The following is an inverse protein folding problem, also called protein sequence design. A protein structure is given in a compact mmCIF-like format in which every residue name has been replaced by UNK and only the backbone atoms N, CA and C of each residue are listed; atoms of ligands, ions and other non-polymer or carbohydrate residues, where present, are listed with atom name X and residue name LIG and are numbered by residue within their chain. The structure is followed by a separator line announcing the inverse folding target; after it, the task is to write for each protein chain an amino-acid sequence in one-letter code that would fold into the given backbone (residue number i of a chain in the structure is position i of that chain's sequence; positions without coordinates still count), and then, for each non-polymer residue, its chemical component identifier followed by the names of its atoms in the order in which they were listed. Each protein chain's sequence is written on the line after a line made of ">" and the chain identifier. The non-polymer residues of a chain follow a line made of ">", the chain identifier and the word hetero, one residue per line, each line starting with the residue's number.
data_IF_242804226976
#
_entry.id   IF_242804226976
#
_cell.length_a   1.000
_cell.length_b   1.000
_cell.length_c   1.000
_cell.angle_alpha   90.00
_cell.angle_beta   90.00
_cell.angle_gamma   90.00
#
_symmetry.space_group_name_H-M   'P 1'
#
loop_
_entity.id
_entity.type
_entity.pdbx_description
1 polymer ?
#
# COMPACT_ATOMS: atom_id res chain seq x y z
N UNK A 1 -9.15 3.60 -11.05
CA UNK A 1 -8.07 3.93 -10.17
C UNK A 1 -7.84 5.35 -10.24
N UNK A 2 -8.18 5.97 -10.78
CA UNK A 2 -7.52 7.44 -10.72
C UNK A 2 -8.01 7.98 -9.85
N UNK A 3 -9.28 7.95 -9.96
CA UNK A 3 -10.34 8.59 -8.41
C UNK A 3 -9.61 8.68 -7.17
N UNK A 4 -8.87 7.46 -6.38
CA UNK A 4 -8.28 7.26 -5.17
C UNK A 4 -6.98 7.95 -5.43
N UNK A 5 -6.77 8.23 -6.40
CA UNK A 5 -4.84 8.99 -6.65
C UNK A 5 -4.91 10.24 -6.50
N UNK A 6 -5.89 11.14 -6.55
CA UNK A 6 -6.22 12.40 -7.18
C UNK A 6 -5.78 12.98 -5.66
N UNK A 7 -6.19 12.71 -4.95
CA UNK A 7 -6.22 13.21 -3.21
C UNK A 7 -5.24 12.91 -2.68
N UNK A 8 -3.92 12.17 -3.34
CA UNK A 8 -3.01 11.44 -2.70
C UNK A 8 -1.99 12.78 -3.35
N UNK A 9 -2.12 12.72 -4.89
CA UNK A 9 -1.49 14.29 -5.65
C UNK A 9 -1.37 15.47 -4.64
N UNK A 10 -2.96 15.80 -4.57
CA UNK A 10 -3.32 17.03 -4.07
C UNK A 10 -2.35 17.40 -2.62
N UNK A 11 -2.43 16.31 -2.10
CA UNK A 11 -1.09 16.44 -0.48
C UNK A 11 0.15 15.93 -0.89
N UNK A 12 0.18 15.89 -1.74
CA UNK A 12 1.84 15.84 -2.36
C UNK A 12 2.25 14.28 -1.69
N UNK A 13 1.66 13.67 -1.17
CA UNK A 13 1.82 12.13 -1.03
C UNK A 13 2.70 11.49 -2.11
N UNK A 14 2.52 11.36 -3.24
CA UNK A 14 3.11 11.30 -4.58
C UNK A 14 3.25 11.99 -5.74
N UNK A 15 4.12 11.98 -6.57
CA UNK A 15 4.28 12.94 -7.80
C UNK A 15 4.52 12.08 -9.31
N UNK A 16 3.72 12.55 -10.13
CA UNK A 16 4.64 12.11 -11.85
C UNK A 16 5.76 12.56 -12.13
N UNK A 17 6.60 11.05 -12.33
CA UNK A 17 7.56 11.78 -13.14
C UNK A 17 7.90 11.12 -14.40
N UNK A 18 6.95 11.02 -15.05
CA UNK A 18 6.69 10.76 -16.53
C UNK A 18 7.28 11.65 -17.47
N UNK A 19 7.54 11.18 -18.72
CA UNK A 19 8.06 12.45 -19.38
C UNK A 19 6.89 13.27 -19.86
N UNK A 20 6.76 14.65 -20.20
CA UNK A 20 5.83 15.11 -20.72
C UNK A 20 5.19 14.85 -22.46
N UNK A 21 4.06 15.20 -21.69
CA UNK A 21 3.17 13.98 -23.21
C UNK A 21 2.76 12.61 -23.07
N UNK A 22 3.65 12.06 -22.03
CA UNK A 22 3.64 10.61 -22.11
C UNK A 22 2.29 9.89 -21.63
N UNK A 23 1.37 8.99 -21.99
CA UNK A 23 -0.13 9.21 -21.96
C UNK A 23 0.22 7.92 -20.67
N UNK A 24 1.33 7.65 -20.40
CA UNK A 24 1.07 6.27 -19.30
C UNK A 24 2.11 6.56 -18.17
N UNK A 25 1.55 7.25 -16.70
CA UNK A 25 1.80 8.53 -15.89
C UNK A 25 2.63 7.34 -14.36
N UNK A 26 3.90 8.10 -14.11
CA UNK A 26 4.98 7.05 -13.83
C UNK A 26 5.08 7.64 -11.93
N UNK A 27 4.23 6.74 -11.48
CA UNK A 27 3.99 7.84 -9.84
C UNK A 27 4.98 7.26 -8.79
N UNK A 28 5.90 8.12 -8.30
CA UNK A 28 6.48 8.36 -7.39
C UNK A 28 6.06 8.73 -6.01
N UNK A 29 6.34 7.80 -4.85
CA UNK A 29 6.11 8.77 -3.55
C UNK A 29 6.92 9.22 -2.85
N UNK A 30 6.76 10.77 -2.70
CA UNK A 30 7.55 12.03 -2.86
C UNK A 30 7.87 11.68 -0.98
N UNK A 31 9.21 12.69 -0.52
CA UNK A 31 9.40 12.69 1.20
C UNK A 31 8.60 12.54 2.23
N UNK A 32 7.62 14.01 1.58
CA UNK A 32 6.30 13.76 2.49
C UNK A 32 5.49 12.80 2.54
N UNK A 33 5.22 11.93 1.50
CA UNK A 33 4.73 10.70 1.36
C UNK A 33 5.03 9.64 2.55
N UNK A 34 6.53 9.47 1.78
CA UNK A 34 7.30 8.49 3.04
C UNK A 34 6.89 8.62 4.54
N UNK A 35 7.04 9.80 4.86
CA UNK A 35 7.11 10.46 6.30
C UNK A 35 5.40 10.12 6.93
N UNK A 36 4.74 10.41 6.04
CA UNK A 36 3.25 9.81 6.25
C UNK A 36 2.64 8.17 6.38
N UNK A 37 3.69 7.56 5.46
CA UNK A 37 3.95 6.01 5.44
C UNK A 37 4.30 5.32 6.85
N UNK A 38 5.11 5.59 7.17
CA UNK A 38 6.08 5.74 8.94
C UNK A 38 5.51 6.15 9.41
N UNK A 39 4.36 7.07 9.57
CA UNK A 39 3.79 7.12 10.62
C UNK A 39 2.24 6.17 10.63
N UNK A 40 1.81 5.72 9.46
CA UNK A 40 0.75 4.62 9.25
C UNK A 40 0.99 3.36 9.53
N UNK A 41 2.99 2.82 9.27
CA UNK A 41 3.37 1.83 9.71
C UNK A 41 3.10 1.32 11.03
N UNK A 42 3.04 1.73 12.39
CA UNK A 42 2.38 1.07 13.25
C UNK A 42 1.05 0.57 13.89
N UNK A 43 0.08 1.73 12.92
CA UNK A 43 -1.09 1.48 13.05
C UNK A 43 -1.30 0.66 12.31
N UNK A 44 -1.00 -0.25 11.13
CA UNK A 44 -1.13 -1.35 10.40
C UNK A 44 -0.78 -2.01 10.91
N UNK A 45 1.03 -2.54 11.41
CA UNK A 45 1.15 -3.44 12.82
C UNK A 45 0.28 -3.68 13.37
N UNK A 46 -0.49 -2.86 14.04
CA UNK A 46 -1.19 -2.93 15.30
C UNK A 46 -2.48 -4.26 14.63
N UNK A 47 -2.89 -3.21 13.19
CA UNK A 47 -4.50 -3.67 12.63
C UNK A 47 -3.75 -5.26 12.87
N UNK A 48 -2.42 -5.50 11.97
CA UNK A 48 -2.54 -7.19 12.06
C UNK A 48 -1.94 -8.27 12.75
N UNK A 49 -1.25 -7.22 14.06
CA UNK A 49 -1.32 -7.95 15.34
C UNK A 49 -2.81 -8.54 15.75
N UNK A 50 -3.57 -7.80 15.76
CA UNK A 50 -5.27 -7.81 15.90
C UNK A 50 -5.51 -9.03 15.65
N UNK A 51 -5.00 -9.52 13.84
CA UNK A 51 -5.76 -10.44 13.29
C UNK A 51 -5.10 -11.88 13.59
N UNK A 52 -3.51 -11.53 13.39
CA UNK A 52 -2.41 -12.78 14.65
C UNK A 52 -3.22 -13.32 15.77
N UNK A 53 -3.83 -12.32 16.54
CA UNK A 53 -4.43 -12.97 17.99
C UNK A 53 -5.59 -13.58 18.20
N UNK A 54 -6.26 -13.43 16.80
CA UNK A 54 -7.25 -13.91 16.67
C UNK A 54 -7.30 -15.59 16.58
N UNK A 55 -6.98 -15.37 14.96
CA UNK A 55 -6.43 -16.74 14.38
C UNK A 55 -5.45 -17.63 14.49
N UNK A 56 -4.21 -17.14 15.05
CA UNK A 56 -3.08 -17.69 15.39
C UNK A 56 -2.04 -17.65 14.28
N UNK A 57 -0.44 -17.37 14.58
CA UNK A 57 0.71 -17.36 13.49
C UNK A 57 0.72 -18.48 12.40
N UNK A 58 0.22 -19.58 12.84
CA UNK A 58 -0.13 -20.54 11.70
C UNK A 58 -1.06 -20.26 10.53
N UNK A 59 -1.93 -19.87 10.55
CA UNK A 59 -3.51 -19.31 9.97
C UNK A 59 -3.06 -18.31 9.67
N UNK A 60 -2.63 -17.26 9.65
CA UNK A 60 -2.37 -15.98 8.74
C UNK A 60 -1.55 -16.81 7.69
N UNK A 61 -0.50 -17.21 7.89
CA UNK A 61 0.69 -18.11 7.33
C UNK A 61 0.00 -18.48 6.14
N UNK A 62 -1.37 -19.81 6.46
CA UNK A 62 -1.55 -20.17 5.85
C UNK A 62 -2.84 -19.67 4.91
N UNK A 63 -2.86 -18.73 5.24
CA UNK A 63 -4.01 -17.69 4.66
C UNK A 63 -3.22 -17.03 3.19
N UNK A 64 -2.21 -16.36 4.03
CA UNK A 64 -0.78 -15.52 3.06
C UNK A 64 -0.25 -16.36 1.79
N UNK A 65 -0.56 -17.64 2.15
CA UNK A 65 -0.56 -18.56 0.77
C UNK A 65 -1.74 -19.16 0.01
N UNK A 66 -2.32 -18.89 1.08
CA UNK A 66 -3.50 -19.51 -0.09
C UNK A 66 -3.83 -18.16 -0.86
N UNK A 67 -4.19 -16.90 -0.64
CA UNK A 67 -4.00 -15.84 -1.60
C UNK A 67 -3.25 -15.47 -2.23
N UNK A 68 -1.66 -16.03 -1.96
CA UNK A 68 -0.61 -15.83 -3.33
C UNK A 68 -0.96 -16.35 -4.62
N UNK A 69 -1.47 -17.98 -4.29
CA UNK A 69 -1.91 -19.17 -4.55
C UNK A 69 -3.25 -18.76 -5.94
N UNK A 70 -3.92 -17.88 -5.24
CA UNK A 70 -5.14 -17.18 -5.87
C UNK A 70 -4.63 -16.43 -7.21
N UNK A 71 -3.74 -15.34 -6.37
CA UNK A 71 -3.28 -14.27 -7.19
C UNK A 71 -2.06 -14.81 -8.70
N UNK A 72 -1.59 -15.93 -8.70
CA UNK A 72 -1.35 -16.44 -9.54
C UNK A 72 -1.82 -17.80 -10.29
N UNK A 73 -3.05 -17.04 -10.77
CA UNK A 73 -3.79 -17.49 -11.82
C UNK A 73 -4.12 -16.53 -12.58
#
# INVERSE_FOLDING_TARGET
>A
MVRNIKPLFQKRFIEDISPEGTRNRQIQVTSTGTKVLELCRPLWEEAQKGIELKIGSENVQLLTQLVAKIEDI
#
